data_IF_309857760100
#
_entry.id   IF_309857760100
#
_cell.length_a   1.000
_cell.length_b   1.000
_cell.length_c   1.000
_cell.angle_alpha   90.00
_cell.angle_beta   90.00
_cell.angle_gamma   90.00
#
_symmetry.space_group_name_H-M   'P 1'
#
loop_
_entity.id
_entity.type
_entity.pdbx_description
1 polymer ?
#
# COMPACT_ATOMS: atom_id res chain seq x y z
N UNK A 1 -24.97 -4.71 -68.39
CA UNK A 1 -24.83 -4.78 -67.05
C UNK A 1 -25.66 -5.46 -66.26
N UNK A 2 -25.46 -6.77 -65.96
CA UNK A 2 -26.05 -7.78 -65.11
C UNK A 2 -26.98 -7.25 -63.86
N UNK A 3 -28.14 -7.15 -63.99
CA UNK A 3 -28.11 -7.12 -62.28
C UNK A 3 -28.24 -7.50 -61.27
N UNK A 4 -27.89 -7.66 -59.75
CA UNK A 4 -28.04 -8.35 -59.15
C UNK A 4 -28.82 -8.84 -58.82
N UNK A 5 -28.81 -10.61 -58.90
CA UNK A 5 -30.13 -11.52 -58.60
C UNK A 5 -30.66 -11.10 -57.17
N UNK A 6 -31.45 -10.81 -56.72
CA UNK A 6 -32.41 -10.62 -55.41
C UNK A 6 -32.02 -11.79 -54.62
N UNK A 7 -32.11 -13.00 -55.61
CA UNK A 7 -31.97 -14.01 -54.44
C UNK A 7 -30.56 -14.75 -53.95
N UNK A 8 -29.86 -14.28 -54.91
CA UNK A 8 -28.47 -14.73 -54.25
C UNK A 8 -27.91 -13.96 -52.97
N UNK A 9 -28.36 -12.79 -52.51
CA UNK A 9 -28.42 -11.85 -51.60
C UNK A 9 -29.10 -13.01 -50.52
N UNK A 10 -30.29 -13.11 -50.49
CA UNK A 10 -31.12 -13.92 -49.33
C UNK A 10 -30.63 -15.17 -48.96
N UNK A 11 -29.76 -15.95 -49.72
CA UNK A 11 -29.45 -17.12 -49.17
C UNK A 11 -28.01 -16.88 -48.58
N UNK A 12 -27.47 -15.35 -48.43
CA UNK A 12 -26.13 -15.23 -47.26
C UNK A 12 -26.55 -14.99 -46.11
N UNK A 13 -27.46 -14.11 -46.19
CA UNK A 13 -28.19 -13.89 -45.19
C UNK A 13 -27.98 -14.17 -43.75
N UNK A 14 -28.23 -15.76 -43.81
CA UNK A 14 -28.06 -16.69 -42.20
C UNK A 14 -26.68 -16.59 -42.26
N UNK A 15 -25.95 -16.80 -42.99
CA UNK A 15 -23.86 -16.75 -43.18
C UNK A 15 -23.67 -14.76 -42.26
N UNK A 16 -24.14 -14.61 -43.11
CA UNK A 16 -23.66 -13.24 -42.18
C UNK A 16 -24.01 -12.77 -40.83
N UNK A 17 -25.67 -13.22 -40.33
CA UNK A 17 -26.01 -12.96 -39.54
C UNK A 17 -25.27 -14.31 -38.13
N UNK A 18 -25.13 -15.03 -38.56
CA UNK A 18 -23.93 -15.85 -37.53
C UNK A 18 -22.81 -15.33 -37.63
N UNK A 19 -22.24 -14.71 -38.67
CA UNK A 19 -21.32 -13.91 -38.32
C UNK A 19 -21.15 -12.55 -37.61
N UNK A 20 -22.10 -12.17 -37.75
CA UNK A 20 -22.78 -10.90 -37.07
C UNK A 20 -22.88 -11.24 -35.73
N UNK A 21 -23.65 -12.29 -35.24
CA UNK A 21 -23.62 -13.03 -33.57
C UNK A 21 -22.65 -13.68 -33.00
N UNK A 22 -21.57 -14.25 -34.09
CA UNK A 22 -20.45 -14.84 -33.51
C UNK A 22 -19.23 -13.62 -33.13
N UNK A 23 -19.25 -12.70 -33.83
CA UNK A 23 -18.70 -11.16 -33.69
C UNK A 23 -18.87 -10.52 -31.77
N UNK A 24 -19.98 -10.51 -32.10
CA UNK A 24 -20.85 -9.83 -30.92
C UNK A 24 -20.47 -10.83 -29.79
N UNK A 25 -20.81 -12.12 -29.44
CA UNK A 25 -20.34 -12.72 -28.60
C UNK A 25 -18.73 -12.39 -27.99
N UNK A 26 -17.73 -12.53 -29.55
CA UNK A 26 -16.53 -12.94 -29.10
C UNK A 26 -16.14 -11.11 -28.14
N UNK A 27 -16.96 -10.18 -28.82
CA UNK A 27 -16.53 -8.84 -27.80
C UNK A 27 -17.37 -9.45 -26.36
N UNK A 28 -18.38 -9.28 -26.08
CA UNK A 28 -18.81 -9.81 -24.72
C UNK A 28 -17.57 -10.53 -24.06
N UNK A 29 -17.35 -11.68 -24.63
CA UNK A 29 -16.21 -12.31 -23.85
C UNK A 29 -15.14 -11.47 -22.99
N UNK A 30 -14.75 -10.42 -24.11
CA UNK A 30 -13.34 -9.59 -23.99
C UNK A 30 -13.67 -8.39 -23.02
N UNK A 31 -14.83 -8.37 -22.34
CA UNK A 31 -14.89 -7.17 -21.69
C UNK A 31 -13.95 -7.20 -20.02
N UNK A 32 -13.11 -6.76 -19.72
CA UNK A 32 -11.90 -6.44 -19.30
C UNK A 32 -12.67 -6.69 -17.79
N UNK A 33 -12.88 -7.23 -16.85
CA UNK A 33 -12.71 -7.78 -15.71
C UNK A 33 -11.57 -6.97 -14.80
N UNK A 34 -11.32 -6.09 -14.69
CA UNK A 34 -10.69 -4.83 -13.98
C UNK A 34 -10.76 -5.44 -12.11
N UNK A 35 -8.87 -6.19 -11.71
CA UNK A 35 -8.90 -6.76 -10.75
C UNK A 35 -8.21 -5.13 -9.62
N UNK A 36 -9.65 -4.68 -9.03
CA UNK A 36 -9.06 -3.95 -7.77
C UNK A 36 -8.09 -4.06 -6.57
N UNK A 37 -7.22 -3.37 -6.28
CA UNK A 37 -6.83 -3.38 -5.39
C UNK A 37 -7.13 -4.11 -4.06
N UNK A 38 -6.71 -4.91 -3.52
CA UNK A 38 -7.14 -5.32 -2.24
C UNK A 38 -6.66 -4.34 -0.74
N UNK A 39 -7.55 -4.62 0.07
CA UNK A 39 -7.60 -3.52 1.41
C UNK A 39 -6.58 -4.03 2.03
N UNK A 40 -5.90 -5.32 2.43
CA UNK A 40 -5.23 -6.06 3.10
C UNK A 40 -3.90 -6.36 2.43
N UNK A 41 -3.30 -5.74 1.17
CA UNK A 41 -1.96 -5.71 0.28
C UNK A 41 -1.68 -7.25 -0.41
N UNK A 42 -2.96 -8.49 -0.13
CA UNK A 42 -2.32 -9.83 -0.57
C UNK A 42 -2.18 -9.42 -2.42
N UNK A 43 -1.56 -10.46 -2.58
CA UNK A 43 -1.64 -10.69 -4.15
C UNK A 43 -1.32 -9.42 -5.06
N UNK A 44 -0.69 -8.37 -4.81
CA UNK A 44 -0.22 -7.34 -5.18
C UNK A 44 1.27 -7.50 -6.14
N UNK A 45 1.56 -8.71 -5.37
CA UNK A 45 2.65 -9.51 -6.30
C UNK A 45 2.74 -11.11 -6.92
N UNK A 46 2.89 -11.05 -7.80
CA UNK A 46 2.78 -12.23 -8.45
C UNK A 46 3.48 -13.48 -8.06
N UNK A 47 4.86 -13.26 -7.65
CA UNK A 47 5.74 -14.49 -7.39
C UNK A 47 5.49 -14.54 -5.55
N UNK A 48 5.53 -13.32 -4.90
CA UNK A 48 4.72 -12.94 -3.67
C UNK A 48 3.63 -12.48 -3.13
N UNK A 49 2.81 -13.26 -3.22
CA UNK A 49 1.75 -12.49 -2.52
C UNK A 49 1.92 -11.60 -1.34
N UNK A 50 2.52 -12.43 -0.93
CA UNK A 50 2.21 -12.02 0.82
C UNK A 50 3.39 -10.53 1.05
N UNK A 51 4.12 -10.09 0.07
CA UNK A 51 5.33 -9.02 -0.17
C UNK A 51 4.02 -7.40 0.34
N UNK A 52 4.36 -6.72 1.25
CA UNK A 52 3.77 -5.29 1.54
C UNK A 52 1.91 -5.25 2.28
N UNK A 53 2.33 -6.89 2.53
CA UNK A 53 0.90 -7.54 3.31
C UNK A 53 0.86 -6.42 4.90
N UNK A 54 -0.59 -6.33 5.41
CA UNK A 54 -0.70 -6.04 6.85
C UNK A 54 -0.25 -6.74 7.23
N UNK A 55 0.68 -6.56 8.70
CA UNK A 55 1.05 -7.75 9.45
C UNK A 55 2.60 -8.62 8.72
N UNK A 56 3.15 -7.94 7.77
CA UNK A 56 4.38 -8.67 7.32
C UNK A 56 5.85 -8.20 7.64
N UNK A 57 6.86 -8.59 7.86
CA UNK A 57 7.88 -7.98 8.74
C UNK A 57 8.73 -6.89 7.84
N UNK A 58 8.85 -5.89 8.19
CA UNK A 58 9.73 -4.51 8.08
C UNK A 58 11.25 -5.36 7.63
N UNK A 59 11.55 -4.92 6.09
CA UNK A 59 12.57 -5.15 5.53
C UNK A 59 13.64 -4.79 6.31
N UNK A 60 14.93 -5.16 6.55
CA UNK A 60 16.13 -4.63 6.83
C UNK A 60 17.11 -4.27 6.18
N UNK A 61 17.52 -3.64 5.93
CA UNK A 61 18.95 -2.95 4.85
C UNK A 61 20.23 -3.35 5.59
N UNK A 62 20.38 -3.50 7.02
CA UNK A 62 21.20 -3.88 7.55
C UNK A 62 21.04 -4.97 8.87
N UNK A 63 22.29 -5.49 9.21
CA UNK A 63 21.71 -6.86 10.36
C UNK A 63 21.24 -6.34 11.63
N UNK A 64 20.46 -6.87 12.46
CA UNK A 64 20.06 -6.20 13.43
C UNK A 64 21.41 -6.42 14.47
N UNK A 65 21.71 -5.48 15.49
CA UNK A 65 22.42 -5.18 16.35
C UNK A 65 21.76 -5.91 17.72
N UNK A 66 21.23 -6.84 17.95
CA UNK A 66 20.45 -6.69 19.68
C UNK A 66 21.93 -7.55 20.64
N UNK A 67 22.24 -7.42 21.91
CA UNK A 67 22.81 -7.31 22.98
C UNK A 67 23.14 -8.78 23.18
N UNK A 68 22.21 -9.83 22.65
CA UNK A 68 22.37 -11.47 22.41
C UNK A 68 22.07 -11.66 21.39
N UNK A 69 22.45 -10.91 19.89
CA UNK A 69 22.00 -11.14 18.62
C UNK A 69 20.73 -11.74 18.50
N UNK A 70 19.63 -11.36 19.17
CA UNK A 70 18.53 -12.22 18.70
C UNK A 70 17.57 -11.13 19.16
N UNK A 71 16.84 -10.53 20.04
CA UNK A 71 15.91 -10.15 20.57
C UNK A 71 16.28 -9.09 21.85
N UNK A 72 17.69 -8.91 22.78
CA UNK A 72 17.68 -7.89 23.47
C UNK A 72 18.15 -6.74 23.02
N UNK A 73 17.62 -5.99 23.52
CA UNK A 73 17.94 -4.36 23.21
C UNK A 73 19.71 -4.03 24.04
N UNK A 74 20.28 -3.03 23.49
CA UNK A 74 21.16 -3.22 24.16
C UNK A 74 21.03 -2.23 25.39
N UNK A 75 21.78 -2.81 26.67
CA UNK A 75 21.69 -1.99 27.94
C UNK A 75 22.98 -1.09 28.15
N UNK A 76 23.83 -0.85 27.69
CA UNK A 76 25.10 -0.55 27.49
C UNK A 76 25.79 1.21 26.86
N UNK A 77 24.50 1.42 26.27
CA UNK A 77 24.20 2.49 25.66
C UNK A 77 23.55 3.86 26.49
N UNK A 78 24.60 5.00 26.32
CA UNK A 78 23.88 5.95 26.97
C UNK A 78 22.40 6.38 27.10
N UNK A 79 21.89 7.16 28.03
CA UNK A 79 20.05 7.10 28.19
C UNK A 79 19.59 8.01 26.75
N UNK A 80 18.53 7.36 26.18
CA UNK A 80 18.04 8.02 24.89
C UNK A 80 17.58 9.93 25.89
N UNK A 81 17.53 9.90 27.03
CA UNK A 81 16.83 11.37 27.04
C UNK A 81 18.24 12.46 27.34
N UNK A 82 19.50 11.72 27.50
CA UNK A 82 20.68 12.58 27.60
C UNK A 82 20.93 12.73 26.30
N UNK A 83 20.97 11.96 25.36
CA UNK A 83 21.40 12.61 23.76
C UNK A 83 20.39 13.22 23.56
N UNK A 84 18.99 13.18 23.70
CA UNK A 84 17.87 14.37 23.54
C UNK A 84 18.68 15.16 23.65
N UNK A 85 18.91 15.75 25.44
CA UNK A 85 19.09 16.84 25.54
C UNK A 85 20.21 17.52 25.06
N UNK A 86 21.49 17.17 24.87
CA UNK A 86 22.59 16.93 24.07
C UNK A 86 22.31 17.39 22.97
N UNK A 87 21.36 16.90 21.90
CA UNK A 87 21.64 17.42 20.16
C UNK A 87 20.34 18.07 19.97
N UNK A 88 19.01 17.54 20.65
CA UNK A 88 18.28 18.61 20.15
C UNK A 88 17.49 19.39 20.99
N UNK A 89 18.23 20.22 21.87
CA UNK A 89 17.70 21.60 22.61
C UNK A 89 18.73 22.82 21.83
N UNK A 90 17.72 23.43 21.36
CA UNK A 90 18.20 24.66 21.01
C UNK A 90 16.54 25.93 20.82
N UNK A 91 17.16 27.15 20.54
CA UNK A 91 16.00 28.12 20.28
C UNK A 91 15.03 27.71 19.51
N UNK A 92 13.63 28.05 19.16
CA UNK A 92 12.76 28.00 18.59
C UNK A 92 12.35 28.81 17.56
N UNK A 93 11.55 28.76 16.30
CA UNK A 93 11.39 29.79 15.39
C UNK A 93 12.01 30.04 14.26
N UNK A 94 13.58 28.55 14.04
CA UNK A 94 14.53 28.49 13.16
C UNK A 94 13.57 28.43 11.56
N UNK A 95 13.55 29.68 10.90
CA UNK A 95 12.77 29.44 9.77
C UNK A 95 13.52 28.32 8.37
N UNK A 96 12.47 27.78 7.72
CA UNK A 96 12.92 26.71 7.02
C UNK A 96 13.37 27.08 5.81
N UNK A 97 14.67 26.74 5.19
CA UNK A 97 15.83 27.53 4.24
C UNK A 97 15.21 27.32 3.08
N UNK A 98 13.87 26.55 2.52
CA UNK A 98 13.40 25.96 1.45
C UNK A 98 12.28 26.49 1.21
N UNK A 99 11.58 27.56 1.51
CA UNK A 99 10.33 28.13 2.27
C UNK A 99 9.48 26.98 2.24
N UNK A 100 9.25 26.13 2.58
CA UNK A 100 7.84 24.86 2.39
C UNK A 100 7.25 25.01 3.38
N UNK A 101 5.62 25.31 3.32
CA UNK A 101 4.85 25.55 4.35
C UNK A 101 4.81 24.08 5.61
N UNK A 102 3.90 24.50 6.83
CA UNK A 102 3.69 23.45 7.73
C UNK A 102 2.80 22.55 7.28
N UNK A 103 2.21 22.94 5.98
CA UNK A 103 1.27 21.92 5.33
C UNK A 103 1.66 20.71 5.05
N UNK A 104 2.65 21.10 4.37
CA UNK A 104 3.30 19.54 3.90
C UNK A 104 4.30 18.82 4.96
N UNK A 105 4.45 18.92 6.24
CA UNK A 105 4.86 18.61 7.31
C UNK A 105 4.04 17.62 7.74
N UNK A 106 2.51 17.98 8.12
CA UNK A 106 1.61 17.20 8.18
C UNK A 106 0.84 16.39 7.39
N UNK A 107 1.29 16.78 5.73
CA UNK A 107 0.46 15.63 5.08
C UNK A 107 1.25 14.40 5.11
N UNK A 108 2.59 14.55 5.16
CA UNK A 108 3.63 13.77 5.12
C UNK A 108 3.70 12.94 6.53
N UNK A 109 3.04 13.50 7.59
CA UNK A 109 3.05 12.95 8.59
C UNK A 109 1.37 12.25 8.93
N UNK A 110 0.71 12.82 8.17
CA UNK A 110 -0.81 11.56 8.68
C UNK A 110 -1.00 10.97 7.03
N UNK A 111 -1.00 11.63 6.15
CA UNK A 111 -1.05 10.95 5.03
C UNK A 111 0.22 10.07 4.71
N UNK A 112 1.58 10.47 4.60
CA UNK A 112 2.21 9.54 4.38
C UNK A 112 2.68 8.33 5.01
N UNK A 113 3.28 8.57 6.65
CA UNK A 113 3.60 7.72 7.40
C UNK A 113 2.26 6.41 7.85
N UNK A 114 1.42 7.12 8.08
CA UNK A 114 0.17 6.48 8.24
C UNK A 114 -0.23 5.66 7.73
N UNK A 115 -0.08 5.59 6.11
CA UNK A 115 -0.57 4.70 5.25
C UNK A 115 0.61 3.52 4.75
N UNK A 116 1.90 4.02 5.01
CA UNK A 116 2.80 3.12 4.58
C UNK A 116 3.10 1.97 5.82
N UNK A 117 3.70 2.85 7.02
CA UNK A 117 3.90 1.75 8.21
C UNK A 117 3.32 2.49 9.44
N UNK A 118 2.72 0.94 10.51
CA UNK A 118 2.64 1.35 11.56
C UNK A 118 3.27 0.17 12.60
N UNK A 119 4.30 0.76 13.78
CA UNK A 119 4.32 -0.15 14.45
C UNK A 119 3.77 0.20 15.70
N UNK A 120 2.87 -0.63 15.93
CA UNK A 120 1.96 -0.39 17.60
C UNK A 120 2.77 -1.08 18.60
N UNK A 121 2.66 -0.44 19.49
CA UNK A 121 3.16 -1.21 20.85
C UNK A 121 1.88 -1.86 21.04
N UNK A 122 1.51 -3.21 21.15
CA UNK A 122 0.57 -4.31 21.55
C UNK A 122 0.73 -4.07 23.09
N UNK A 123 0.35 -3.05 24.18
CA UNK A 123 -0.18 -3.24 25.26
C UNK A 123 -0.79 -4.04 25.53
N UNK A 124 -0.18 -5.13 26.67
CA UNK A 124 -0.93 -6.10 27.00
C UNK A 124 -2.06 -5.05 28.42
N UNK A 125 -3.76 -5.75 27.96
CA UNK A 125 -4.38 -5.20 28.99
C UNK A 125 -4.47 -5.16 30.31
N UNK A 126 -3.38 -5.44 31.28
CA UNK A 126 -3.70 -6.24 32.24
C UNK A 126 -3.02 -5.30 33.27
N UNK A 127 -2.51 -3.92 32.82
CA UNK A 127 -2.44 -2.93 34.13
C UNK A 127 -3.14 -1.33 34.18
N UNK A 128 -4.29 -1.21 33.66
CA UNK A 128 -5.11 -0.13 33.36
C UNK A 128 -5.73 0.09 34.60
N UNK A 129 -5.57 -0.43 35.71
CA UNK A 129 -6.80 0.00 36.82
C UNK A 129 -6.18 0.19 38.19
N UNK A 130 -4.63 0.71 38.29
CA UNK A 130 -4.47 1.25 39.57
C UNK A 130 -3.15 2.22 39.39
N UNK A 131 -3.82 3.68 39.63
CA UNK A 131 -3.06 4.93 40.36
C UNK A 131 -3.82 6.06 39.36
N UNK A 132 -5.09 6.13 40.04
CA UNK A 132 -5.72 7.40 40.17
C UNK A 132 -5.36 7.55 41.46
N UNK A 133 -4.84 8.03 42.62
CA UNK A 133 -4.79 8.24 43.60
C UNK A 133 -3.52 8.98 44.34
N UNK A 134 -3.34 10.40 43.98
CA UNK A 134 -2.77 11.35 45.11
C UNK A 134 -2.08 12.04 44.09
#
# INVERSE_FOLDING_TARGET
>A
MGEPSLRGALSRLPLFLCYLLWTSNLVYALEKVHEYQRYDGWFNNLANPQWGTVGSRLHREAPSRYEDGVYMINSHLPSARIISDLLFRGPSGIPNKRNITTMLAFFMSEGGRKEATLTAIEGDNSYGLLSASN
#
